data_IF_269916366394
#
_entry.id   IF_269916366394
#
_cell.length_a   1.000
_cell.length_b   1.000
_cell.length_c   1.000
_cell.angle_alpha   90.00
_cell.angle_beta   90.00
_cell.angle_gamma   90.00
#
_symmetry.space_group_name_H-M   'P 1'
#
loop_
_entity.id
_entity.type
_entity.pdbx_description
1 polymer ?
#
# COMPACT_ATOMS: atom_id res chain seq x y z
N UNK A 1 -8.78 9.80 -7.64
CA UNK A 1 -7.90 9.88 -9.19
C UNK A 1 -8.30 8.65 -10.25
N UNK A 2 -9.25 8.11 -10.90
CA UNK A 2 -9.23 7.00 -10.67
C UNK A 2 -8.79 6.26 -12.12
N UNK A 3 -7.24 6.75 -12.12
CA UNK A 3 -6.50 6.25 -13.39
C UNK A 3 -5.63 4.85 -12.57
N UNK A 4 -5.18 5.14 -11.31
CA UNK A 4 -4.26 4.13 -10.89
C UNK A 4 -5.17 2.41 -10.81
N UNK A 5 -6.44 2.59 -10.08
CA UNK A 5 -7.55 1.73 -10.25
C UNK A 5 -7.42 1.15 -11.41
N UNK A 6 -7.44 1.87 -12.73
CA UNK A 6 -7.06 1.35 -14.57
C UNK A 6 -6.12 0.96 -14.56
N UNK A 7 -4.87 1.36 -14.34
CA UNK A 7 -3.73 1.06 -14.85
C UNK A 7 -3.86 -0.89 -14.77
N UNK A 8 -3.02 -1.30 -15.98
CA UNK A 8 -2.54 -2.46 -16.05
C UNK A 8 -1.79 -2.77 -15.00
N UNK A 9 -1.56 -4.62 -14.46
CA UNK A 9 -0.43 -4.69 -13.81
C UNK A 9 0.79 -4.25 -13.76
N UNK A 10 0.90 -4.55 -15.10
CA UNK A 10 2.29 -4.46 -15.69
C UNK A 10 3.34 -2.52 -15.69
N UNK A 11 2.28 -2.12 -15.60
CA UNK A 11 2.22 -0.26 -15.67
C UNK A 11 2.76 0.14 -14.59
N UNK A 12 1.91 -0.23 -13.29
CA UNK A 12 2.48 -0.45 -12.26
C UNK A 12 3.54 -0.90 -11.48
N UNK A 13 4.25 -2.00 -12.24
CA UNK A 13 4.92 -2.74 -11.80
C UNK A 13 6.27 -2.33 -12.91
N UNK A 14 6.38 -1.47 -13.87
CA UNK A 14 7.56 -1.08 -14.75
C UNK A 14 7.72 -0.07 -14.04
N UNK A 15 6.63 0.96 -13.60
CA UNK A 15 7.27 1.57 -12.78
C UNK A 15 7.69 1.88 -11.49
N UNK A 16 7.56 0.68 -10.50
CA UNK A 16 7.84 0.28 -9.03
C UNK A 16 9.67 0.08 -9.48
N UNK A 17 9.33 -1.14 -10.35
CA UNK A 17 10.80 -1.56 -10.85
C UNK A 17 11.54 -0.64 -11.59
N UNK A 18 11.67 0.25 -12.32
CA UNK A 18 12.42 1.12 -12.81
C UNK A 18 12.71 2.15 -11.40
N UNK A 19 11.98 2.93 -10.32
CA UNK A 19 11.84 3.29 -9.54
C UNK A 19 13.25 2.59 -8.56
N UNK A 20 12.78 1.31 -8.53
CA UNK A 20 13.55 -0.30 -7.52
C UNK A 20 14.92 0.10 -8.41
N UNK A 21 15.27 -0.11 -9.94
CA UNK A 21 16.72 0.28 -10.06
C UNK A 21 17.54 1.32 -10.41
N UNK A 22 16.44 2.50 -10.61
CA UNK A 22 17.13 3.89 -10.02
C UNK A 22 17.64 3.72 -8.70
N UNK A 23 17.20 3.55 -7.63
CA UNK A 23 17.51 3.32 -6.54
C UNK A 23 18.71 2.82 -5.54
N UNK A 24 19.05 1.44 -7.04
CA UNK A 24 20.49 0.44 -6.49
C UNK A 24 21.59 1.29 -8.04
N UNK A 25 21.34 2.10 -8.33
CA UNK A 25 22.27 2.94 -9.44
C UNK A 25 23.36 3.64 -8.65
N UNK A 26 24.54 3.15 -8.80
CA UNK A 26 25.65 4.22 -8.09
C UNK A 26 26.06 5.48 -8.79
N UNK A 27 26.14 6.41 -9.02
CA UNK A 27 25.95 7.51 -10.50
C UNK A 27 27.47 8.47 -9.19
N UNK A 28 28.41 8.03 -9.35
CA UNK A 28 29.74 8.31 -9.00
C UNK A 28 29.67 8.68 -7.64
N UNK A 29 30.14 10.25 -7.24
CA UNK A 29 30.46 10.07 -5.34
C UNK A 29 29.25 10.97 -5.13
N UNK A 30 27.89 11.02 -5.95
CA UNK A 30 26.90 11.77 -5.77
C UNK A 30 25.77 11.39 -4.68
N UNK A 31 26.11 11.27 -3.21
CA UNK A 31 25.37 10.51 -2.56
C UNK A 31 23.96 11.32 -2.30
N UNK A 32 23.73 12.49 -2.86
CA UNK A 32 22.62 13.10 -2.78
C UNK A 32 21.37 12.37 -3.31
N UNK A 33 22.12 12.08 -5.19
CA UNK A 33 20.75 11.17 -6.26
C UNK A 33 20.55 10.28 -5.89
N UNK A 34 21.65 8.96 -5.00
CA UNK A 34 21.09 7.81 -4.53
C UNK A 34 20.15 7.78 -3.52
N UNK A 35 20.17 8.93 -2.31
CA UNK A 35 19.15 9.33 -1.44
C UNK A 35 17.89 9.59 -1.93
N UNK A 36 17.79 10.36 -2.76
CA UNK A 36 16.73 10.69 -3.60
C UNK A 36 16.03 9.38 -4.39
N UNK A 37 16.57 9.00 -4.83
CA UNK A 37 15.97 7.74 -5.49
C UNK A 37 15.44 6.87 -4.72
N UNK A 38 16.29 6.10 -3.18
CA UNK A 38 15.62 5.47 -2.67
C UNK A 38 14.58 5.92 -1.65
N UNK A 39 14.59 7.09 -1.76
CA UNK A 39 13.57 7.98 -0.95
C UNK A 39 12.39 7.74 -1.92
N UNK A 40 12.62 8.38 -3.10
CA UNK A 40 11.14 8.04 -4.36
C UNK A 40 10.88 6.97 -4.45
N UNK A 41 12.00 5.58 -4.42
CA UNK A 41 11.48 4.48 -4.85
C UNK A 41 10.57 3.83 -3.36
N UNK A 42 10.86 4.48 -1.87
CA UNK A 42 10.04 3.68 -0.48
C UNK A 42 8.82 4.43 -0.50
N UNK A 43 8.69 5.61 -0.98
CA UNK A 43 7.40 6.39 -0.60
C UNK A 43 6.48 5.94 -1.74
N UNK A 44 6.86 5.58 -3.02
CA UNK A 44 5.70 5.04 -4.12
C UNK A 44 5.84 3.31 -3.26
N UNK A 45 6.38 2.99 -2.57
CA UNK A 45 5.88 1.32 -2.40
C UNK A 45 4.77 1.53 -0.97
N UNK A 46 5.44 2.37 -0.41
CA UNK A 46 3.99 3.01 0.60
C UNK A 46 2.76 3.36 0.54
N UNK A 47 2.86 4.38 -0.64
CA UNK A 47 2.12 4.80 -0.97
C UNK A 47 1.00 4.11 -1.63
N UNK A 48 1.86 3.14 -2.67
CA UNK A 48 0.66 2.47 -3.41
C UNK A 48 -0.46 1.98 -2.62
N UNK A 49 -0.60 0.75 -1.75
CA UNK A 49 -1.64 0.74 -0.87
C UNK A 49 -2.54 1.75 -0.33
N UNK A 50 -1.71 3.12 0.38
CA UNK A 50 -3.05 3.65 0.82
C UNK A 50 -3.66 4.71 -0.49
N UNK A 51 -2.81 4.38 -1.87
CA UNK A 51 -3.92 5.37 -2.63
C UNK A 51 -5.03 4.06 -3.25
N UNK A 52 -4.49 2.97 -3.36
CA UNK A 52 -5.52 1.94 -3.65
C UNK A 52 -6.52 1.68 -2.86
N UNK A 53 -6.21 1.74 -1.30
CA UNK A 53 -7.46 1.84 -0.35
C UNK A 53 -8.19 2.48 -0.88
N UNK A 54 -7.72 4.20 -0.29
CA UNK A 54 -8.35 5.43 -0.89
C UNK A 54 -9.22 5.46 -2.04
N UNK A 55 -8.72 5.41 -3.24
CA UNK A 55 -9.67 5.11 -4.58
C UNK A 55 -11.21 3.91 -4.03
N UNK A 56 -10.20 2.83 -3.55
CA UNK A 56 -11.30 1.33 -3.62
C UNK A 56 -12.18 1.63 -2.89
N UNK A 57 -12.04 2.65 -1.62
CA UNK A 57 -13.16 3.00 -0.49
C UNK A 57 -15.01 3.37 -1.28
N UNK A 58 -14.60 4.20 -2.52
CA UNK A 58 -15.61 4.43 -2.90
C UNK A 58 -16.78 3.62 -3.34
N UNK A 59 -16.02 2.58 -3.93
CA UNK A 59 -16.51 1.20 -4.21
C UNK A 59 -17.47 -0.25 -3.36
N UNK A 60 -16.81 -0.02 -2.30
CA UNK A 60 -17.25 -0.57 -0.99
C UNK A 60 -18.70 -0.83 -0.53
N UNK A 61 -19.17 -1.50 -0.96
CA UNK A 61 -21.00 -1.23 -0.78
C UNK A 61 -21.52 -0.66 0.73
N UNK A 62 -22.40 0.38 0.93
CA UNK A 62 -22.91 0.99 1.91
C UNK A 62 -23.12 0.04 3.14
N UNK A 63 -23.52 -1.37 3.20
CA UNK A 63 -24.14 -2.35 4.14
C UNK A 63 -22.67 -2.33 4.95
N UNK A 64 -21.41 -2.39 4.35
CA UNK A 64 -20.68 -2.68 5.21
C UNK A 64 -19.57 -1.42 5.88
N UNK A 65 -19.23 -1.97 7.14
CA UNK A 65 -18.30 -0.72 8.31
C UNK A 65 -17.15 -1.31 8.37
N UNK A 66 -16.51 -0.12 6.91
CA UNK A 66 -15.07 -0.31 7.43
C UNK A 66 -14.39 0.63 7.87
N UNK A 67 -14.15 0.77 8.74
CA UNK A 67 -13.38 1.74 9.96
C UNK A 67 -11.91 2.48 8.92
N UNK A 68 -12.57 3.87 7.77
CA UNK A 68 -11.88 4.10 6.55
C UNK A 68 -11.06 5.21 7.62
N UNK A 69 -11.51 5.65 8.69
CA UNK A 69 -10.80 6.80 9.74
C UNK A 69 -9.32 6.14 10.40
N UNK A 70 -9.40 4.81 10.60
CA UNK A 70 -8.23 4.22 11.05
C UNK A 70 -7.09 3.82 10.02
N UNK A 71 -7.79 3.89 8.79
CA UNK A 71 -6.80 3.19 7.91
C UNK A 71 -6.49 4.53 7.51
N UNK A 72 -6.73 5.82 7.23
CA UNK A 72 -6.37 7.22 6.98
C UNK A 72 -5.29 7.78 8.14
N UNK A 73 -5.72 6.89 9.32
CA UNK A 73 -4.85 7.48 10.37
C UNK A 73 -3.67 7.02 10.45
N UNK A 74 -3.46 5.19 10.58
CA UNK A 74 -2.84 4.55 10.41
C UNK A 74 -1.38 4.87 8.97
N UNK A 75 -1.87 5.19 7.57
CA UNK A 75 -1.85 5.56 6.51
C UNK A 75 -0.88 6.35 7.17
N UNK A 76 -1.63 8.02 7.06
CA UNK A 76 -0.60 8.87 7.83
C UNK A 76 0.57 8.75 8.55
N UNK A 77 0.05 8.05 9.54
CA UNK A 77 1.45 7.53 10.60
C UNK A 77 2.74 6.72 10.21
N UNK A 78 2.31 5.83 8.90
CA UNK A 78 3.40 5.35 8.24
C UNK A 78 4.15 6.37 7.24
N UNK A 79 3.33 7.14 7.16
CA UNK A 79 4.08 7.91 6.10
C UNK A 79 4.58 9.10 6.70
N UNK A 80 4.72 9.24 7.91
CA UNK A 80 5.06 10.60 8.82
C UNK A 80 6.51 9.82 9.50
N UNK A 81 6.58 8.29 9.83
CA UNK A 81 7.71 7.90 10.43
C UNK A 81 8.66 7.60 9.10
N UNK A 82 8.21 7.05 8.17
CA UNK A 82 9.04 6.78 6.99
C UNK A 82 9.85 8.31 6.64
N UNK A 83 8.45 9.27 6.54
CA UNK A 83 9.64 10.60 6.57
C UNK A 83 10.52 11.01 7.32
N UNK A 84 10.28 10.90 8.81
CA UNK A 84 10.94 11.49 9.33
C UNK A 84 12.20 10.41 9.91
N UNK A 85 12.63 8.99 9.81
CA UNK A 85 13.36 8.44 8.96
C UNK A 85 14.17 8.66 7.83
N UNK A 86 13.70 9.12 6.67
CA UNK A 86 14.64 9.75 5.52
C UNK A 86 15.29 10.99 6.51
N UNK A 87 14.59 11.73 6.80
CA UNK A 87 15.10 13.14 6.73
C UNK A 87 15.99 13.04 8.24
N UNK A 88 16.12 12.45 9.16
CA UNK A 88 17.12 12.06 10.20
C UNK A 88 17.68 11.22 10.44
N UNK A 89 16.88 9.98 10.02
CA UNK A 89 17.71 8.69 9.91
C UNK A 89 19.13 8.56 10.10
N UNK A 90 20.29 8.53 10.88
CA UNK A 90 21.41 8.18 11.31
C UNK A 90 21.78 6.60 10.64
N UNK A 91 21.15 5.80 10.13
CA UNK A 91 21.14 4.66 10.31
C UNK A 91 21.63 3.77 11.58
N UNK A 92 21.57 4.19 12.17
CA UNK A 92 22.09 3.36 13.67
C UNK A 92 20.50 2.35 13.76
N UNK A 93 21.09 1.23 14.83
CA UNK A 93 20.21 -0.18 15.15
C UNK A 93 19.37 0.86 16.36
N UNK A 94 18.27 1.31 16.32
CA UNK A 94 17.52 1.58 17.87
C UNK A 94 17.13 0.45 18.20
N UNK A 95 17.29 -0.30 19.70
CA UNK A 95 17.13 -0.76 20.56
C UNK A 95 15.53 -0.23 21.43
N UNK A 96 14.78 -1.26 21.41
CA UNK A 96 13.55 -0.99 21.99
C UNK A 96 13.09 -2.46 22.87
N UNK A 97 13.04 -1.70 24.36
CA UNK A 97 12.74 -2.39 25.27
C UNK A 97 11.65 -2.93 25.97
N UNK A 98 11.49 -3.79 27.16
CA UNK A 98 9.78 -3.28 27.67
C UNK A 98 9.00 -2.84 26.91
N UNK A 99 8.05 -1.96 27.96
CA UNK A 99 7.24 -0.81 27.51
C UNK A 99 7.20 -0.22 26.67
N UNK A 100 8.55 0.69 26.41
CA UNK A 100 9.12 1.39 25.09
C UNK A 100 8.84 0.87 23.89
N UNK A 101 8.51 -0.42 23.89
CA UNK A 101 9.00 -1.46 22.28
C UNK A 101 7.59 -1.01 22.18
N UNK A 102 6.04 -0.61 22.76
CA UNK A 102 4.70 -0.57 22.60
C UNK A 102 4.34 0.63 21.35
N UNK A 103 4.94 2.06 20.88
CA UNK A 103 4.77 2.58 19.98
C UNK A 103 5.26 1.57 18.46
N UNK A 104 6.26 0.72 18.81
CA UNK A 104 6.60 0.14 17.28
C UNK A 104 6.10 -1.49 17.32
N UNK A 105 5.53 -1.77 17.98
CA UNK A 105 4.72 -2.76 17.84
C UNK A 105 3.17 -2.01 17.03
N UNK A 106 2.93 -0.71 17.67
CA UNK A 106 1.60 -0.30 16.83
C UNK A 106 1.82 -0.21 15.30
N UNK A 107 3.32 0.94 14.92
CA UNK A 107 3.44 1.09 13.89
C UNK A 107 3.88 -0.13 13.22
N UNK A 108 4.15 -1.04 13.36
CA UNK A 108 4.30 -2.56 12.80
C UNK A 108 2.55 -3.23 12.74
N UNK A 109 1.80 -2.64 13.64
CA UNK A 109 0.37 -2.67 13.31
C UNK A 109 -0.10 -2.01 12.14
N UNK A 110 -0.11 -0.87 12.06
CA UNK A 110 -0.39 0.03 10.81
C UNK A 110 0.33 0.11 9.58
N UNK A 111 1.41 -0.44 9.81
CA UNK A 111 2.11 -0.89 8.35
C UNK A 111 0.98 -2.02 7.80
N UNK A 112 1.20 -3.38 8.27
CA UNK A 112 0.43 -4.36 8.19
C UNK A 112 -1.06 -3.92 7.87
N UNK A 113 -1.65 -3.14 8.27
CA UNK A 113 -3.37 -2.39 8.75
C UNK A 113 -3.35 -1.51 7.35
N UNK A 114 -2.38 -0.90 6.74
CA UNK A 114 -2.92 -0.47 5.33
C UNK A 114 -2.61 -1.20 3.69
N UNK A 115 -1.61 -1.94 4.52
CA UNK A 115 -1.51 -3.36 3.30
C UNK A 115 -3.11 -3.88 3.71
N UNK A 116 -3.63 -4.47 4.52
CA UNK A 116 -4.42 -5.34 4.59
C UNK A 116 -6.28 -4.75 4.21
N UNK A 117 -6.10 -3.45 4.19
CA UNK A 117 -7.70 -2.53 4.22
C UNK A 117 -7.53 -2.46 3.05
N UNK A 118 -6.96 -2.32 1.84
CA UNK A 118 -7.35 -2.52 0.60
C UNK A 118 -7.82 -3.82 -0.06
N UNK A 119 -6.84 -4.86 0.01
CA UNK A 119 -7.32 -6.48 0.13
C UNK A 119 -8.93 -6.63 0.64
N UNK A 120 -8.68 -5.82 2.22
CA UNK A 120 -10.71 -6.73 2.50
C UNK A 120 -11.66 -5.72 1.81
N UNK A 121 -11.18 -4.38 1.66
CA UNK A 121 -12.21 -3.63 0.74
C UNK A 121 -12.31 -4.54 -0.50
N UNK A 122 -11.70 -5.20 -1.51
CA UNK A 122 -11.27 -6.33 -3.17
C UNK A 122 -12.67 -6.56 -2.95
N UNK A 123 -11.97 -7.82 -1.67
CA UNK A 123 -12.80 -9.32 -1.40
C UNK A 123 -14.10 -8.77 -0.99
N UNK A 124 -14.05 -7.62 -0.23
CA UNK A 124 -15.45 -7.65 0.25
C UNK A 124 -16.61 -6.66 -0.71
N UNK A 125 -15.97 -6.16 -2.11
CA UNK A 125 -16.69 -5.80 -3.46
C UNK A 125 -16.60 -7.06 -4.24
N UNK A 126 -16.06 -8.12 -4.33
CA UNK A 126 -16.23 -9.06 -4.92
C UNK A 126 -17.13 -9.81 -4.25
N UNK A 127 -17.20 -10.41 -3.03
CA UNK A 127 -18.50 -11.19 -2.56
C UNK A 127 -19.63 -10.23 -2.14
N UNK A 128 -19.94 -8.63 -2.08
CA UNK A 128 -21.16 -8.02 -2.00
C UNK A 128 -20.98 -8.33 -0.70
N UNK A 129 -20.24 -7.97 0.49
CA UNK A 129 -20.06 -8.55 1.95
C UNK A 129 -19.29 -8.22 2.44
N UNK A 130 -19.38 -7.86 3.93
CA UNK A 130 -17.67 -7.83 4.78
C UNK A 130 -17.12 -9.01 4.94
N UNK A 131 -15.77 -9.08 4.75
CA UNK A 131 -15.11 -10.82 5.16
C UNK A 131 -14.68 -10.62 6.45
N UNK A 132 -14.53 -12.05 6.43
CA UNK A 132 -13.32 -12.56 7.81
C UNK A 132 -11.80 -12.04 7.62
N UNK A 133 -11.44 -12.20 8.58
CA UNK A 133 -10.05 -12.37 8.30
C UNK A 133 -9.43 -13.58 7.77
N UNK A 134 -9.45 -14.37 7.41
CA UNK A 134 -9.36 -15.99 7.18
C UNK A 134 -9.38 -16.23 5.76
N UNK A 135 -10.78 -15.01 4.95
CA UNK A 135 -10.92 -15.38 3.50
C UNK A 135 -10.14 -14.25 2.51
N UNK A 136 -9.27 -13.50 3.28
CA UNK A 136 -8.61 -12.49 2.63
C UNK A 136 -6.71 -12.22 2.94
N UNK A 137 -6.85 -12.91 4.22
CA UNK A 137 -5.27 -13.45 5.04
C UNK A 137 -3.98 -13.49 3.59
N UNK A 138 -4.73 -14.53 2.94
CA UNK A 138 -3.33 -14.90 2.09
C UNK A 138 -3.03 -13.83 0.94
N UNK A 139 -4.77 -13.30 0.62
CA UNK A 139 -4.33 -12.01 -0.48
C UNK A 139 -3.58 -10.91 0.51
N UNK A 140 -3.06 -10.68 1.65
CA UNK A 140 -2.58 -9.92 2.62
C UNK A 140 -1.51 -10.11 2.27
N UNK A 141 -1.07 -11.55 2.45
CA UNK A 141 0.27 -11.66 2.26
C UNK A 141 0.96 -11.49 0.54
N UNK A 142 0.18 -12.04 -0.48
CA UNK A 142 0.44 -11.44 -2.04
C UNK A 142 0.61 -9.96 -1.57
N UNK A 143 -0.38 -9.13 -1.01
CA UNK A 143 0.10 -7.69 -1.20
C UNK A 143 1.41 -6.91 -0.87
N UNK A 144 1.89 -7.84 0.45
CA UNK A 144 3.13 -7.40 0.98
C UNK A 144 4.56 -8.28 0.32
N UNK A 145 3.99 -9.20 -0.45
CA UNK A 145 5.43 -9.30 -1.66
C UNK A 145 4.91 -8.86 -2.57
N UNK A 146 5.95 -8.14 -2.83
CA UNK A 146 6.02 -7.56 -3.96
C UNK A 146 7.05 -8.28 -4.93
N UNK A 147 7.15 -8.37 -6.55
CA UNK A 147 6.04 -7.66 -7.36
C UNK A 147 4.54 -8.54 -7.00
N UNK A 148 5.09 -9.64 -7.01
CA UNK A 148 3.66 -10.64 -6.71
C UNK A 148 3.00 -10.07 -6.21
N UNK A 149 2.27 -9.45 -5.81
CA UNK A 149 1.13 -8.64 -4.85
C UNK A 149 0.42 -7.96 -6.60
N UNK A 150 1.22 -7.35 -7.04
CA UNK A 150 1.02 -6.38 -8.29
C UNK A 150 -0.14 -6.96 -9.36
N UNK A 151 0.68 -8.02 -9.60
CA UNK A 151 -0.21 -9.46 -10.94
C UNK A 151 -1.07 -9.60 -9.94
N UNK A 152 -1.28 -10.35 -8.99
CA UNK A 152 -2.52 -11.59 -8.47
C UNK A 152 -3.39 -9.82 -8.18
N UNK A 153 -3.23 -9.04 -7.37
CA UNK A 153 -4.26 -7.99 -6.99
C UNK A 153 -4.65 -6.95 -7.73
N UNK A 154 -3.86 -6.40 -8.80
CA UNK A 154 -4.45 -5.88 -9.74
C UNK A 154 -5.60 -5.90 -10.79
N UNK A 155 -5.29 -7.29 -11.99
CA UNK A 155 -6.29 -6.85 -12.43
C UNK A 155 -7.76 -7.44 -11.51
N UNK A 156 -7.64 -7.77 -10.25
CA UNK A 156 -8.81 -7.87 -9.67
C UNK A 156 -9.35 -6.92 -9.66
N UNK A 157 -8.60 -6.07 -9.40
CA UNK A 157 -9.10 -4.59 -9.21
C UNK A 157 -9.52 -3.68 -10.39
N UNK A 158 -8.80 -4.18 -11.53
CA UNK A 158 -9.47 -3.94 -12.68
C UNK A 158 -10.64 -4.14 -13.18
N UNK A 159 -10.76 -5.80 -12.57
CA UNK A 159 -12.24 -6.32 -13.17
C UNK A 159 -13.52 -5.79 -12.39
N UNK A 160 -13.01 -5.76 -10.83
CA UNK A 160 -14.42 -4.95 -10.51
C UNK A 160 -14.91 -3.52 -10.57
N UNK A 161 -13.59 -2.73 -10.66
CA UNK A 161 -13.84 -1.61 -11.56
C UNK A 161 -14.97 -1.35 -13.12
N UNK A 162 -14.32 -2.46 -14.21
CA UNK A 162 -14.88 -2.36 -15.29
C UNK A 162 -16.31 -3.08 -14.81
N UNK A 163 -16.76 -4.04 -14.19
CA UNK A 163 -18.30 -4.67 -13.64
C UNK A 163 -18.76 -3.39 -13.69
N UNK A 164 -18.55 -2.17 -12.34
CA UNK A 164 -18.97 -1.65 -12.02
C UNK A 164 -19.27 -0.15 -12.54
N UNK A 165 -18.52 -0.09 -13.65
CA UNK A 165 -18.88 1.60 -14.96
C UNK A 165 -19.83 0.49 -16.09
N UNK A 166 -19.98 -0.69 -16.10
CA UNK A 166 -21.12 -1.35 -16.76
C UNK A 166 -22.62 -1.32 -16.28
N UNK A 167 -22.23 -1.26 -14.94
CA UNK A 167 -23.86 -1.24 -14.45
C UNK A 167 -24.39 0.36 -14.36
N UNK A 168 -23.55 1.39 -14.16
CA UNK A 168 -23.66 2.95 -14.34
C UNK A 168 -24.33 2.98 -15.60
N UNK A 169 -23.82 2.56 -16.54
CA UNK A 169 -23.92 3.00 -18.24
C UNK A 169 -25.44 2.73 -18.47
N UNK A 170 -25.46 1.50 -17.99
CA UNK A 170 -27.07 1.03 -18.58
C UNK A 170 -28.28 1.31 -17.62
#
# INVERSE_FOLDING_TARGET
MKAILKAKHWQIFVILMLLSFLSNISIGDSSILEVFFASLFLIAIISFPIIIGNELYEYVPEKMKLNYNLFLVNGALVLLIVGIALAFGDGQHYEFSGLAALPIYYVMFAYLHIYAFPVKELKSIELGREVKLGEYAGDVVLMLIWPVGIWFIQPRINKVINERETFVKK
#
